data_IF_705220384856
#
_entry.id   IF_705220384856
#
_cell.length_a   1.000
_cell.length_b   1.000
_cell.length_c   1.000
_cell.angle_alpha   90.00
_cell.angle_beta   90.00
_cell.angle_gamma   90.00
#
_symmetry.space_group_name_H-M   'P 1'
#
loop_
_entity.id
_entity.type
_entity.pdbx_description
1 polymer ?
#
# COMPACT_ATOMS: atom_id res chain seq x y z
N UNK A 1 31.49 -7.48 -5.91
CA UNK A 1 30.69 -7.04 -6.02
C UNK A 1 30.01 -5.64 -5.66
N UNK A 2 29.36 -4.93 -6.25
CA UNK A 2 28.68 -3.79 -6.03
C UNK A 2 28.11 -3.79 -4.85
N UNK A 3 28.18 -3.34 -3.57
CA UNK A 3 26.69 -3.67 -2.97
C UNK A 3 25.65 -2.79 -4.28
N UNK A 4 24.42 -3.62 -3.56
CA UNK A 4 22.87 -3.67 -4.23
C UNK A 4 22.50 -2.61 -3.54
N UNK A 5 22.13 -1.52 -4.11
CA UNK A 5 20.94 -0.66 -3.40
C UNK A 5 19.89 -0.73 -3.38
N UNK A 6 18.99 -1.25 -2.47
CA UNK A 6 17.59 -1.55 -2.56
C UNK A 6 17.13 -0.47 -2.43
N UNK A 7 15.63 -0.07 -2.74
CA UNK A 7 14.66 0.62 -2.59
C UNK A 7 14.56 0.28 -0.52
N UNK A 8 14.37 2.33 -0.09
CA UNK A 8 13.86 1.70 1.23
C UNK A 8 12.83 2.96 1.16
N UNK A 9 12.28 2.82 2.41
CA UNK A 9 10.61 3.84 2.73
C UNK A 9 10.86 5.38 2.58
N UNK A 10 12.63 5.11 3.43
CA UNK A 10 13.33 6.80 3.63
C UNK A 10 13.42 7.49 2.08
N UNK A 11 14.03 6.90 1.36
CA UNK A 11 14.96 6.99 -0.33
C UNK A 11 13.32 7.19 -1.09
N UNK A 12 12.10 6.23 -1.37
CA UNK A 12 10.96 6.36 -1.59
C UNK A 12 10.05 8.04 -0.99
N UNK A 13 10.20 8.03 0.45
CA UNK A 13 9.65 9.66 0.92
C UNK A 13 10.04 10.56 0.43
N UNK A 14 11.25 10.79 0.58
CA UNK A 14 12.65 12.09 0.33
C UNK A 14 12.24 11.72 -1.78
N UNK A 15 11.87 10.93 -2.20
CA UNK A 15 11.83 11.58 -3.82
C UNK A 15 10.10 11.81 -3.98
N UNK A 16 9.40 11.71 -2.97
CA UNK A 16 7.77 11.53 -3.13
C UNK A 16 7.72 13.39 -2.81
N UNK A 17 8.12 13.27 -1.72
CA UNK A 17 8.48 15.15 -0.85
C UNK A 17 8.88 16.03 -2.46
N UNK A 18 10.52 15.39 -3.05
CA UNK A 18 11.02 15.99 -4.05
C UNK A 18 9.68 16.53 -5.27
N UNK A 19 9.36 15.18 -5.58
CA UNK A 19 7.72 15.34 -6.34
C UNK A 19 6.81 16.44 -6.22
N UNK A 20 6.78 16.53 -5.09
CA UNK A 20 5.90 17.38 -4.50
C UNK A 20 6.04 19.12 -4.81
N UNK A 21 7.28 18.41 -4.33
CA UNK A 21 8.09 20.27 -4.27
C UNK A 21 7.92 20.85 -5.66
N UNK A 22 7.82 20.18 -6.88
CA UNK A 22 7.82 20.79 -8.26
C UNK A 22 6.50 21.37 -8.54
N UNK A 23 5.25 21.33 -7.80
CA UNK A 23 4.30 22.05 -7.18
C UNK A 23 3.75 22.72 -6.79
N UNK A 24 4.84 22.89 -6.09
CA UNK A 24 4.90 24.34 -4.84
C UNK A 24 5.46 25.23 -4.89
N UNK A 25 5.14 26.56 -4.46
CA UNK A 25 6.17 27.85 -4.28
C UNK A 25 6.36 28.19 -3.08
N UNK A 26 7.54 28.72 -3.01
CA UNK A 26 8.12 28.78 -1.47
C UNK A 26 9.01 30.75 -1.65
N UNK A 27 8.61 30.66 -0.28
CA UNK A 27 9.45 32.52 -0.34
C UNK A 27 10.90 32.07 -0.31
N UNK A 28 11.61 31.36 0.39
CA UNK A 28 13.05 30.93 0.13
C UNK A 28 12.39 29.18 -0.36
N UNK A 29 14.29 28.63 -0.78
CA UNK A 29 14.64 27.33 -1.35
C UNK A 29 14.46 26.54 0.04
N UNK A 30 14.78 27.28 1.24
CA UNK A 30 14.66 26.53 2.38
C UNK A 30 13.50 26.45 3.00
N UNK A 31 12.48 26.89 3.19
CA UNK A 31 11.28 27.05 3.17
C UNK A 31 10.82 25.87 3.00
N UNK A 32 11.21 24.95 1.73
CA UNK A 32 10.81 23.62 0.65
C UNK A 32 10.64 22.41 2.07
N UNK A 33 11.37 22.16 3.01
CA UNK A 33 11.79 21.85 4.06
C UNK A 33 10.95 21.88 4.98
N UNK A 34 9.92 20.58 5.46
CA UNK A 34 9.51 20.99 6.45
C UNK A 34 9.74 20.49 7.72
N UNK A 35 9.32 20.40 8.95
CA UNK A 35 9.77 19.49 10.13
C UNK A 35 8.77 19.09 11.01
N UNK A 36 7.77 19.23 10.51
CA UNK A 36 6.55 18.49 11.29
C UNK A 36 5.62 18.72 10.35
N UNK A 37 4.75 17.54 10.26
CA UNK A 37 3.02 17.79 9.51
C UNK A 37 2.23 17.92 10.42
N UNK A 38 0.81 18.79 10.32
CA UNK A 38 0.16 19.20 10.85
C UNK A 38 -1.02 19.28 10.50
N UNK A 39 -2.58 19.01 10.99
CA UNK A 39 -3.38 18.81 10.58
C UNK A 39 -4.18 20.23 10.19
N UNK A 40 -3.98 20.93 11.45
CA UNK A 40 -4.28 22.27 11.07
C UNK A 40 -3.89 23.60 11.86
N UNK A 41 -3.21 24.34 11.61
CA UNK A 41 -3.07 25.71 12.43
C UNK A 41 -3.12 25.25 14.04
N UNK A 42 -4.06 25.28 14.68
CA UNK A 42 -4.76 25.04 16.06
C UNK A 42 -3.43 24.12 16.47
N UNK A 43 -3.00 22.96 15.68
CA UNK A 43 -2.42 22.22 16.61
C UNK A 43 -0.72 22.81 16.83
N UNK A 44 -0.37 23.85 15.99
CA UNK A 44 0.65 24.54 16.15
C UNK A 44 0.81 24.78 17.39
N UNK A 45 1.41 24.35 18.87
CA UNK A 45 1.46 24.73 20.12
C UNK A 45 2.87 24.11 20.83
N UNK A 46 3.00 24.54 21.86
CA UNK A 46 4.48 23.80 22.46
C UNK A 46 4.81 22.93 22.73
N UNK A 47 4.22 21.89 22.50
CA UNK A 47 4.37 20.29 22.28
C UNK A 47 4.77 19.88 20.50
N UNK A 48 4.36 20.39 19.66
CA UNK A 48 5.36 20.60 18.37
C UNK A 48 5.49 21.41 18.08
N UNK A 49 6.13 22.25 18.53
CA UNK A 49 7.10 23.20 18.28
C UNK A 49 8.62 22.53 19.24
N UNK A 50 8.43 21.56 20.10
CA UNK A 50 9.62 20.24 20.67
C UNK A 50 9.79 20.08 20.02
N UNK A 51 8.83 19.29 19.35
CA UNK A 51 8.97 18.02 18.43
C UNK A 51 9.56 18.27 17.25
N UNK A 52 9.11 19.36 16.56
CA UNK A 52 9.75 19.95 15.53
C UNK A 52 11.25 20.06 15.65
N UNK A 53 11.36 20.71 16.98
CA UNK A 53 13.21 21.13 17.31
C UNK A 53 13.84 20.18 17.26
N UNK A 54 12.93 18.27 17.65
CA UNK A 54 13.92 17.30 17.87
C UNK A 54 13.98 16.81 16.46
N UNK A 55 12.77 16.95 15.63
CA UNK A 55 12.84 16.50 14.01
C UNK A 55 13.67 17.33 13.64
N UNK A 56 14.07 18.33 13.25
CA UNK A 56 14.94 19.42 12.92
C UNK A 56 16.58 18.84 13.50
N UNK A 57 17.04 19.08 14.60
CA UNK A 57 17.79 18.02 15.19
C UNK A 57 18.63 17.28 14.76
N UNK A 58 17.52 16.16 14.64
CA UNK A 58 18.10 14.80 14.42
C UNK A 58 18.00 14.73 12.46
N UNK A 59 17.85 15.44 11.61
CA UNK A 59 17.79 15.44 10.21
C UNK A 59 18.91 16.26 10.00
N UNK A 60 19.69 17.47 11.05
CA UNK A 60 20.86 18.26 10.84
C UNK A 60 22.14 17.01 11.07
N UNK A 61 21.89 16.44 12.67
CA UNK A 61 22.34 15.26 12.71
C UNK A 61 22.79 14.36 11.52
N UNK A 62 22.01 13.66 11.13
CA UNK A 62 22.23 13.17 10.07
C UNK A 62 23.05 13.35 8.78
N UNK A 63 22.38 14.73 8.46
CA UNK A 63 22.89 15.22 7.09
C UNK A 63 24.51 15.56 7.86
N UNK A 64 24.40 16.17 8.59
CA UNK A 64 26.24 16.53 9.07
C UNK A 64 26.99 15.37 9.46
N UNK A 65 26.62 13.97 9.29
CA UNK A 65 26.85 12.74 9.41
C UNK A 65 27.49 11.99 8.30
N UNK A 66 26.40 11.97 7.54
CA UNK A 66 26.13 11.34 6.23
C UNK A 66 27.46 12.24 4.75
N UNK A 67 27.20 13.78 5.09
CA UNK A 67 28.40 14.63 4.51
C UNK A 67 30.06 14.15 5.32
N UNK A 68 30.13 14.20 6.37
CA UNK A 68 31.70 13.42 7.31
C UNK A 68 31.63 12.47 6.67
N UNK A 69 31.26 11.33 5.79
CA UNK A 69 31.34 9.77 5.84
C UNK A 69 31.16 10.07 3.98
N UNK A 70 30.78 10.81 3.51
CA UNK A 70 31.39 11.53 1.83
C UNK A 70 32.53 11.53 1.91
N UNK A 71 32.80 12.48 2.70
CA UNK A 71 34.26 13.75 2.81
C UNK A 71 35.49 12.35 3.62
N UNK A 72 35.26 11.14 3.58
CA UNK A 72 36.04 10.14 3.73
C UNK A 72 36.85 10.33 4.83
N UNK A 73 36.09 10.81 6.13
CA UNK A 73 36.24 10.94 7.49
C UNK A 73 36.25 9.09 7.85
N UNK A 74 37.52 8.85 8.61
CA UNK A 74 37.71 7.21 9.38
C UNK A 74 37.11 7.74 10.79
N UNK A 75 36.77 6.30 11.05
CA UNK A 75 35.86 6.35 12.78
C UNK A 75 35.09 7.40 13.29
N UNK A 76 33.94 7.80 12.16
CA UNK A 76 33.00 9.07 12.16
C UNK A 76 31.82 7.92 13.47
N UNK A 77 31.42 8.69 14.55
CA UNK A 77 30.67 8.50 15.65
C UNK A 77 29.73 9.53 15.40
N UNK A 78 28.37 8.61 15.30
CA UNK A 78 27.11 9.52 15.73
C UNK A 78 27.19 10.75 16.45
N UNK A 79 27.46 10.78 17.50
CA UNK A 79 27.22 11.89 18.60
C UNK A 79 28.40 12.58 18.58
N UNK A 80 29.24 12.63 18.01
CA UNK A 80 30.27 13.73 17.19
C UNK A 80 29.09 14.89 16.65
N UNK A 81 28.15 14.48 15.92
CA UNK A 81 27.76 15.50 14.94
C UNK A 81 26.25 15.95 15.29
N UNK A 82 25.97 15.56 16.99
CA UNK A 82 24.48 15.63 17.43
C UNK A 82 24.29 16.33 17.80
N UNK A 83 23.62 17.58 17.26
CA UNK A 83 22.94 18.54 17.38
C UNK A 83 21.72 18.69 18.42
N UNK A 84 22.20 20.09 19.60
CA UNK A 84 21.46 20.04 20.31
C UNK A 84 19.49 20.53 19.69
N UNK A 85 18.29 20.01 20.26
CA UNK A 85 17.51 20.96 19.77
C UNK A 85 17.07 21.74 20.55
N UNK A 86 17.48 22.00 21.29
CA UNK A 86 17.77 23.81 22.32
C UNK A 86 18.04 24.91 21.74
N UNK A 87 19.08 24.44 20.73
CA UNK A 87 19.99 25.64 20.28
C UNK A 87 19.27 25.99 19.11
N UNK A 88 18.43 25.10 18.41
CA UNK A 88 17.69 25.15 17.26
C UNK A 88 16.23 26.87 17.89
N UNK A 89 16.23 27.54 17.13
CA UNK A 89 15.33 28.87 17.04
C UNK A 89 13.72 28.28 16.76
N UNK A 90 12.44 28.78 17.32
CA UNK A 90 11.31 28.34 17.09
C UNK A 90 11.17 28.84 15.43
N UNK A 91 11.70 30.18 15.15
CA UNK A 91 11.57 31.11 13.98
C UNK A 91 11.94 29.87 12.95
N UNK A 92 13.04 29.39 13.13
CA UNK A 92 13.87 28.32 11.81
C UNK A 92 12.76 27.15 11.12
N UNK A 93 11.51 27.17 12.13
CA UNK A 93 10.91 25.74 12.20
C UNK A 93 9.68 25.87 11.39
N UNK A 94 9.44 24.94 10.35
CA UNK A 94 8.17 24.67 9.64
C UNK A 94 7.84 23.74 9.49
N UNK A 95 6.17 24.56 9.61
CA UNK A 95 5.08 23.70 9.45
C UNK A 95 4.57 23.42 8.33
N UNK A 96 4.59 22.19 8.20
CA UNK A 96 3.63 22.00 7.04
C UNK A 96 2.06 21.57 7.62
N UNK A 97 1.03 22.17 7.05
CA UNK A 97 -0.31 22.57 7.52
C UNK A 97 -1.24 21.78 6.07
N UNK A 98 -1.86 21.11 6.83
CA UNK A 98 -2.89 20.23 5.45
C UNK A 98 -4.00 21.15 5.76
N UNK A 99 -4.29 21.79 4.49
CA UNK A 99 -5.27 22.76 4.39
C UNK A 99 -5.80 23.20 3.11
N UNK A 100 -7.09 23.22 2.77
CA UNK A 100 -7.85 23.48 1.54
C UNK A 100 -7.78 25.04 0.77
N UNK A 101 -7.38 26.16 1.68
CA UNK A 101 -7.45 27.85 2.14
C UNK A 101 -7.22 28.49 0.55
N UNK A 102 -6.27 27.96 0.06
CA UNK A 102 -5.67 28.42 -1.40
C UNK A 102 -5.95 27.60 -2.97
N UNK A 103 -6.86 26.57 -2.61
CA UNK A 103 -7.32 25.78 -3.64
C UNK A 103 -8.73 26.30 -4.05
N UNK A 104 -9.17 26.67 -5.37
CA UNK A 104 -10.09 27.35 -5.12
C UNK A 104 -11.46 26.03 -5.06
N UNK A 105 -12.89 26.52 -4.97
CA UNK A 105 -13.96 26.08 -4.55
C UNK A 105 -14.71 25.09 -6.00
N UNK A 106 -15.05 24.33 -6.02
CA UNK A 106 -15.45 23.67 -7.04
C UNK A 106 -16.94 22.53 -6.76
N UNK A 107 -17.72 23.53 -6.31
CA UNK A 107 -18.97 22.17 -5.97
C UNK A 107 -20.37 21.49 -7.16
N UNK A 108 -19.59 21.63 -8.50
CA UNK A 108 -20.15 21.17 -9.46
C UNK A 108 -19.14 19.71 -10.12
N UNK A 109 -18.22 19.85 -9.70
CA UNK A 109 -17.66 18.25 -9.64
C UNK A 109 -17.83 17.21 -9.57
N UNK A 110 -18.55 17.18 -8.07
CA UNK A 110 -19.11 16.11 -7.36
C UNK A 110 -20.80 16.67 -6.87
N UNK A 111 -21.46 15.13 -7.57
CA UNK A 111 -22.78 15.62 -7.21
C UNK A 111 -23.31 15.28 -5.75
N UNK A 112 -22.24 14.70 -4.68
CA UNK A 112 -22.49 14.14 -3.36
C UNK A 112 -21.36 14.22 -2.56
N UNK A 113 -21.03 15.86 -2.36
CA UNK A 113 -19.73 15.83 -1.58
C UNK A 113 -19.85 14.89 -0.13
N UNK A 114 -19.19 14.60 0.47
CA UNK A 114 -18.72 14.26 1.64
C UNK A 114 -17.65 14.81 2.66
N UNK A 115 -16.39 15.07 2.10
CA UNK A 115 -15.50 15.65 2.65
C UNK A 115 -15.34 17.14 2.17
N UNK A 116 -14.21 17.99 2.68
CA UNK A 116 -13.88 19.28 2.49
C UNK A 116 -13.23 19.15 1.29
N UNK A 117 -12.39 18.12 0.72
CA UNK A 117 -12.07 18.22 -0.55
C UNK A 117 -12.75 17.78 -1.62
N UNK A 118 -14.06 17.54 -1.23
CA UNK A 118 -15.39 17.44 -2.71
C UNK A 118 -15.17 18.41 -2.71
N UNK A 119 -15.44 19.52 -2.11
CA UNK A 119 -16.14 20.63 -2.57
C UNK A 119 -15.31 22.00 -3.03
N UNK A 120 -13.87 21.07 -3.38
CA UNK A 120 -12.32 21.87 -3.87
C UNK A 120 -12.21 21.66 -5.12
N UNK A 121 -11.51 21.96 -5.89
CA UNK A 121 -10.74 21.77 -7.44
C UNK A 121 -9.75 20.31 -7.16
N UNK A 122 -9.81 19.26 -8.02
CA UNK A 122 -8.86 18.21 -8.11
C UNK A 122 -7.79 18.83 -8.18
N UNK A 123 -6.85 18.68 -7.00
CA UNK A 123 -5.42 18.14 -6.91
C UNK A 123 -5.14 17.23 -7.27
N UNK A 124 -3.59 16.81 -7.27
CA UNK A 124 -2.66 15.77 -7.71
C UNK A 124 -1.68 15.23 -6.35
N UNK A 125 -1.87 15.96 -5.33
CA UNK A 125 -1.89 15.52 -3.73
C UNK A 125 -2.56 16.09 -2.80
N UNK A 126 -3.11 15.86 -1.70
CA UNK A 126 -3.27 16.30 -0.29
C UNK A 126 -2.64 18.37 -0.27
N UNK A 127 -3.63 18.85 -0.07
CA UNK A 127 -2.81 20.45 -0.58
C UNK A 127 -2.62 20.58 1.34
N UNK A 128 -1.85 21.69 0.79
CA UNK A 128 -1.03 22.01 2.04
C UNK A 128 -0.07 23.52 1.76
N UNK A 129 0.17 24.22 3.30
CA UNK A 129 0.56 25.13 3.05
C UNK A 129 1.64 24.88 4.21
N UNK A 130 3.20 26.06 3.81
CA UNK A 130 4.14 26.06 5.03
C UNK A 130 4.04 27.41 5.67
N UNK A 131 4.13 26.95 7.03
CA UNK A 131 3.96 28.15 7.98
C UNK A 131 5.26 28.16 8.77
N UNK A 132 5.74 29.62 9.19
CA UNK A 132 6.60 29.79 10.25
C UNK A 132 5.96 30.70 11.08
N UNK A 133 7.02 30.81 12.70
CA UNK A 133 6.84 31.21 13.68
C UNK A 133 7.93 33.03 13.35
N UNK A 134 7.21 34.50 13.02
CA UNK A 134 7.82 35.46 13.38
C UNK A 134 8.45 35.65 14.65
N UNK A 135 9.33 36.49 14.97
CA UNK A 135 10.20 36.97 16.62
C UNK A 135 9.16 37.61 17.25
N UNK A 136 7.79 37.93 16.59
CA UNK A 136 6.31 37.94 17.98
C UNK A 136 5.42 37.07 17.85
N UNK A 137 6.39 35.65 17.45
CA UNK A 137 5.52 34.27 17.74
C UNK A 137 4.42 34.15 17.10
N UNK A 138 4.00 34.87 15.72
CA UNK A 138 2.80 34.93 14.93
C UNK A 138 2.87 34.22 13.94
N UNK A 139 2.01 33.16 13.27
CA UNK A 139 2.47 32.26 12.08
C UNK A 139 2.56 33.28 10.74
N UNK A 140 3.36 32.92 9.73
CA UNK A 140 3.44 33.52 8.74
C UNK A 140 3.60 32.22 7.68
N UNK A 141 2.53 33.32 6.40
CA UNK A 141 2.93 31.37 5.57
C UNK A 141 3.88 31.96 4.50
N UNK A 142 4.63 30.81 4.33
CA UNK A 142 5.74 31.00 3.91
C UNK A 142 6.32 29.95 2.29
N UNK A 143 4.99 28.78 1.98
CA UNK A 143 5.46 28.35 1.45
C UNK A 143 3.39 27.57 0.89
N UNK A 144 2.95 27.71 -0.56
CA UNK A 144 1.79 26.99 -0.54
C UNK A 144 2.21 26.20 -1.38
N UNK A 145 1.21 24.31 -1.29
CA UNK A 145 0.82 23.85 -2.38
C UNK A 145 0.84 24.15 -4.02
N UNK A 146 0.60 23.62 -5.42
CA UNK A 146 -0.04 23.81 -6.21
C UNK A 146 -0.23 25.28 -6.48
N UNK A 147 0.89 25.77 -6.43
CA UNK A 147 1.02 27.46 -6.54
C UNK A 147 2.41 27.96 -7.71
N UNK A 148 1.76 28.70 -8.54
CA UNK A 148 2.72 29.60 -9.19
C UNK A 148 3.15 30.90 -8.81
N UNK A 149 4.35 31.30 -8.93
CA UNK A 149 4.64 32.73 -8.70
C UNK A 149 4.74 33.22 -6.98
N UNK A 150 4.70 34.90 -7.01
CA UNK A 150 5.03 34.92 -5.07
C UNK A 150 3.88 34.57 -4.16
N UNK A 151 4.06 34.27 -2.94
CA UNK A 151 2.95 34.15 -2.03
C UNK A 151 1.71 35.33 -2.13
N UNK A 152 1.95 37.09 -2.61
CA UNK A 152 0.92 37.71 -2.98
C UNK A 152 0.73 37.91 -4.22
N UNK A 153 1.88 37.65 -5.36
CA UNK A 153 0.91 37.73 -6.42
C UNK A 153 0.61 36.62 -7.33
N UNK A 154 0.99 35.74 -6.60
CA UNK A 154 0.99 34.04 -8.10
C UNK A 154 -0.58 33.72 -7.51
N UNK A 155 -1.02 32.38 -8.12
CA UNK A 155 -2.02 31.42 -8.58
C UNK A 155 -1.79 30.14 -8.14
N UNK A 156 -3.23 29.44 -7.90
CA UNK A 156 -3.58 28.55 -7.76
C UNK A 156 -3.06 27.47 -9.27
N UNK A 157 -2.58 26.31 -9.39
CA UNK A 157 -1.95 25.66 -10.33
C UNK A 157 -1.83 24.07 -9.87
N UNK A 158 -2.05 23.33 -11.07
CA UNK A 158 -2.44 21.73 -10.77
C UNK A 158 -1.05 21.32 -12.18
N UNK A 159 -0.88 21.86 -13.11
CA UNK A 159 -0.54 21.20 -14.41
C UNK A 159 1.21 21.83 -14.69
N UNK A 160 1.76 22.52 -13.48
CA UNK A 160 3.30 23.05 -13.58
C UNK A 160 4.07 22.13 -13.18
N UNK A 161 4.00 21.18 -12.20
CA UNK A 161 4.92 20.24 -11.67
C UNK A 161 4.86 19.49 -12.10
N UNK A 162 5.81 18.01 -11.82
CA UNK A 162 6.33 16.67 -12.61
C UNK A 162 7.05 16.03 -11.20
N UNK A 163 6.63 14.58 -11.54
CA UNK A 163 7.15 13.43 -10.60
C UNK A 163 8.76 13.29 -11.53
N UNK A 164 9.66 13.50 -10.07
CA UNK A 164 11.04 13.41 -10.30
C UNK A 164 10.92 11.52 -11.42
N UNK A 165 12.35 11.71 -12.13
CA UNK A 165 12.38 10.60 -13.22
C UNK A 165 12.97 9.28 -11.97
N UNK A 166 13.60 9.84 -10.88
CA UNK A 166 14.00 8.79 -10.21
C UNK A 166 12.67 8.05 -8.94
N UNK A 167 11.52 9.11 -8.52
CA UNK A 167 10.82 8.33 -8.45
C UNK A 167 9.76 7.28 -9.28
N UNK A 168 9.66 7.96 -10.32
CA UNK A 168 9.17 7.05 -11.63
C UNK A 168 9.59 5.41 -11.58
N UNK A 169 10.99 5.89 -11.55
CA UNK A 169 12.68 4.79 -11.77
C UNK A 169 12.00 3.29 -10.71
N UNK A 170 11.78 4.12 -9.53
CA UNK A 170 11.02 2.99 -8.49
C UNK A 170 10.08 2.55 -8.47
N UNK A 171 8.94 3.25 -9.02
CA UNK A 171 7.32 3.09 -9.41
C UNK A 171 7.26 1.79 -10.44
N UNK A 172 8.68 2.10 -11.53
CA UNK A 172 8.81 0.65 -12.24
C UNK A 172 9.28 -0.54 -11.98
N UNK A 173 10.42 -0.25 -10.82
CA UNK A 173 10.29 -1.44 -10.52
C UNK A 173 10.06 -2.30 -9.19
N UNK A 174 9.44 -1.19 -8.40
CA UNK A 174 7.84 -1.78 -7.96
C UNK A 174 6.86 -2.58 -8.23
N UNK A 175 6.55 -2.32 -9.52
CA UNK A 175 5.52 -3.12 -10.77
C UNK A 175 6.49 -4.65 -11.33
N UNK A 176 7.63 -4.22 -11.78
CA UNK A 176 8.38 -5.51 -12.03
C UNK A 176 8.27 -6.54 -11.27
N UNK A 177 9.15 -6.06 -9.98
CA UNK A 177 9.58 -6.94 -8.87
C UNK A 177 8.07 -7.63 -8.58
N UNK A 178 6.62 -7.23 -8.22
CA UNK A 178 5.33 -7.76 -7.87
C UNK A 178 4.99 -8.81 -9.12
N UNK A 179 5.37 -7.73 -10.50
CA UNK A 179 5.03 -9.39 -11.59
C UNK A 179 6.08 -10.81 -11.33
N UNK A 180 7.20 -10.71 -10.39
CA UNK A 180 7.65 -11.81 -10.28
C UNK A 180 7.12 -13.09 -9.16
N UNK A 181 5.95 -12.67 -8.54
CA UNK A 181 5.40 -13.30 -7.67
C UNK A 181 4.78 -14.70 -8.19
N UNK A 182 5.13 -15.12 -7.43
CA UNK A 182 4.66 -17.03 -7.98
C UNK A 182 3.01 -16.99 -8.90
N UNK A 183 1.79 -16.20 -8.08
CA UNK A 183 0.52 -16.18 -8.50
C UNK A 183 0.78 -15.58 -9.72
N UNK A 184 1.69 -14.22 -10.18
CA UNK A 184 1.42 -13.43 -11.43
C UNK A 184 2.76 -13.72 -12.54
N UNK A 185 3.44 -14.40 -11.86
CA UNK A 185 4.84 -15.16 -12.83
C UNK A 185 4.20 -15.88 -14.11
N UNK A 186 4.76 -15.88 -15.32
CA UNK A 186 4.56 -16.31 -16.44
C UNK A 186 2.87 -16.40 -17.04
N UNK A 187 2.32 -15.62 -15.99
CA UNK A 187 0.68 -14.88 -16.58
C UNK A 187 0.93 -14.32 -17.81
N UNK A 188 0.17 -14.65 -18.90
CA UNK A 188 0.37 -14.17 -20.24
C UNK A 188 -0.06 -12.43 -20.27
N UNK A 189 -0.71 -12.26 -18.97
CA UNK A 189 -1.37 -11.15 -19.42
C UNK A 189 -0.57 -9.89 -18.18
N UNK A 190 1.04 -10.49 -17.76
CA UNK A 190 1.34 -10.12 -16.86
C UNK A 190 2.13 -8.99 -17.55
N UNK A 191 2.43 -8.76 -18.42
CA UNK A 191 3.30 -6.98 -18.98
C UNK A 191 1.84 -6.09 -18.53
N UNK A 192 1.07 -6.37 -19.51
CA UNK A 192 -0.32 -5.39 -19.61
C UNK A 192 -0.73 -5.18 -17.97
N UNK A 193 -0.38 -6.00 -17.04
CA UNK A 193 -1.13 -5.94 -15.51
C UNK A 193 0.04 -5.19 -15.07
N UNK A 194 1.34 -5.03 -15.53
CA UNK A 194 2.25 -3.84 -14.85
C UNK A 194 2.39 -2.96 -15.46
N UNK A 195 2.16 -2.51 -16.94
CA UNK A 195 1.78 -1.07 -17.56
C UNK A 195 0.64 -0.55 -16.54
N UNK A 196 -0.85 -0.83 -16.42
CA UNK A 196 -1.88 -0.77 -15.87
C UNK A 196 -1.42 0.01 -14.37
N UNK A 197 -0.42 -1.33 -13.66
CA UNK A 197 -0.37 -0.52 -12.21
C UNK A 197 0.78 0.37 -12.35
N UNK A 198 1.43 0.46 -13.35
CA UNK A 198 2.71 1.83 -13.80
C UNK A 198 1.85 2.98 -13.90
N UNK A 199 0.76 2.95 -14.59
CA UNK A 199 -0.66 4.15 -15.05
C UNK A 199 -1.13 4.31 -14.07
N UNK A 200 -1.58 3.63 -12.99
CA UNK A 200 -2.00 3.71 -11.67
C UNK A 200 -1.33 4.21 -10.75
N UNK A 201 -0.18 4.44 -10.23
CA UNK A 201 0.93 4.49 -9.73
C UNK A 201 1.37 6.62 -10.48
N UNK A 202 1.49 6.30 -11.36
CA UNK A 202 1.27 7.75 -12.15
C UNK A 202 0.08 8.31 -11.47
N UNK A 203 -0.64 8.00 -11.28
CA UNK A 203 -2.07 9.20 -11.35
C UNK A 203 -2.37 9.39 -9.77
N UNK A 204 -2.12 8.46 -9.33
CA UNK A 204 -2.52 8.21 -7.38
C UNK A 204 -1.05 8.30 -6.42
N UNK A 205 -0.25 8.23 -7.21
CA UNK A 205 1.09 7.88 -6.33
C UNK A 205 1.84 9.36 -5.70
N UNK A 206 1.50 10.32 -5.72
CA UNK A 206 1.58 11.25 -5.25
C UNK A 206 0.32 11.57 -4.30
N UNK A 207 -0.56 11.00 -4.18
CA UNK A 207 -1.60 11.34 -3.01
C UNK A 207 -1.11 10.28 -2.11
N UNK A 208 -0.27 9.64 -1.65
CA UNK A 208 0.13 9.32 -0.64
C UNK A 208 0.35 10.88 0.13
N UNK A 209 -0.24 10.17 1.69
CA UNK A 209 -0.54 11.24 2.63
C UNK A 209 0.72 10.79 3.78
N UNK A 210 1.72 11.34 4.19
CA UNK A 210 2.77 11.13 4.90
C UNK A 210 2.36 11.85 6.46
N UNK A 211 1.62 12.24 6.65
CA UNK A 211 0.56 12.42 7.98
C UNK A 211 0.05 11.72 8.82
N UNK A 212 -0.39 10.14 7.98
CA UNK A 212 -1.03 8.93 8.58
C UNK A 212 0.04 7.63 8.35
N UNK A 213 1.38 7.61 7.71
CA UNK A 213 2.17 6.79 7.47
C UNK A 213 3.51 6.93 7.09
N UNK A 214 4.26 6.49 7.44
CA UNK A 214 5.75 6.75 6.94
C UNK A 214 6.01 5.44 5.87
N UNK A 215 5.42 4.57 5.52
CA UNK A 215 5.40 3.46 4.86
C UNK A 215 4.45 3.51 3.41
N UNK A 216 5.45 4.26 2.43
CA UNK A 216 4.97 4.39 1.45
C UNK A 216 4.78 2.52 0.46
N UNK A 217 6.02 1.99 0.26
CA UNK A 217 5.74 0.48 0.12
C UNK A 217 4.33 -0.10 0.47
N UNK A 218 3.88 0.21 1.37
CA UNK A 218 2.44 -0.75 2.06
C UNK A 218 1.35 -0.26 0.54
N UNK A 219 1.30 1.46 0.64
CA UNK A 219 0.10 1.94 -0.20
C UNK A 219 0.67 1.39 -1.73
N UNK A 220 1.68 1.53 -1.55
CA UNK A 220 2.17 1.46 -3.10
C UNK A 220 1.66 -0.49 -3.74
N UNK A 221 1.87 -0.95 -2.93
CA UNK A 221 2.03 -2.58 -3.53
C UNK A 221 0.69 -2.40 -2.90
N UNK A 222 -0.42 -1.94 -2.31
CA UNK A 222 -1.74 -2.22 -2.36
C UNK A 222 -2.59 -1.73 -3.69
N UNK A 223 -2.48 -1.00 -3.94
CA UNK A 223 -2.06 0.14 -5.23
C UNK A 223 -2.03 -1.25 -6.24
N UNK A 224 -0.62 -1.73 -6.85
CA UNK A 224 -0.42 -2.50 -7.74
C UNK A 224 -1.33 -3.68 -7.45
N UNK A 225 -1.33 -4.27 -6.44
CA UNK A 225 -2.35 -5.87 -6.52
C UNK A 225 -3.61 -5.37 -6.82
N UNK A 226 -4.28 -4.08 -6.41
CA UNK A 226 -5.95 -3.71 -6.53
C UNK A 226 -5.26 -3.89 -8.67
N UNK A 227 -4.78 -3.14 -9.05
CA UNK A 227 -4.18 -2.79 -10.21
C UNK A 227 -4.32 -4.69 -11.02
N UNK A 228 -3.59 -5.25 -10.59
CA UNK A 228 -3.31 -6.74 -10.61
C UNK A 228 -4.65 -7.52 -11.15
N UNK A 229 -5.08 -7.51 -9.85
CA UNK A 229 -6.30 -7.82 -9.80
C UNK A 229 -7.82 -7.54 -10.94
N UNK A 230 -7.60 -6.14 -10.89
CA UNK A 230 -8.42 -5.68 -11.39
C UNK A 230 -8.42 -5.98 -13.37
N UNK A 231 -7.21 -5.95 -14.17
CA UNK A 231 -7.10 -6.80 -15.06
C UNK A 231 -7.17 -8.20 -15.33
N UNK A 232 -7.21 -8.96 -14.58
CA UNK A 232 -7.37 -10.37 -13.87
C UNK A 232 -8.84 -10.90 -13.85
N UNK A 233 -10.07 -9.85 -13.56
CA UNK A 233 -11.06 -10.27 -13.14
C UNK A 233 -11.78 -9.55 -15.11
N UNK A 234 -11.09 -8.42 -16.05
CA UNK A 234 -11.15 -7.88 -17.02
C UNK A 234 -11.14 -9.35 -17.94
N UNK A 235 -9.89 -10.09 -17.82
CA UNK A 235 -9.69 -11.25 -18.32
C UNK A 235 -10.95 -12.29 -18.46
N UNK A 236 -10.96 -12.30 -17.36
CA UNK A 236 -12.39 -13.34 -16.60
C UNK A 236 -13.40 -13.03 -17.22
N UNK A 237 -14.16 -12.08 -16.89
CA UNK A 237 -14.89 -11.12 -17.58
C UNK A 237 -14.99 -11.57 -19.39
N UNK A 238 -14.25 -11.20 -20.05
CA UNK A 238 -13.74 -11.24 -21.43
C UNK A 238 -14.06 -13.07 -22.23
N UNK A 239 -13.43 -13.83 -21.17
CA UNK A 239 -13.59 -15.22 -21.33
C UNK A 239 -14.94 -15.58 -21.30
N UNK A 240 -15.97 -15.32 -20.17
CA UNK A 240 -17.07 -15.79 -19.97
C UNK A 240 -17.76 -15.29 -21.14
N UNK A 241 -17.47 -14.04 -21.61
CA UNK A 241 -18.66 -13.37 -22.48
C UNK A 241 -18.32 -14.53 -24.22
N UNK A 242 -16.75 -14.83 -24.28
CA UNK A 242 -16.73 -15.37 -25.25
C UNK A 242 -17.12 -16.84 -25.93
N UNK A 243 -17.47 -17.49 -24.19
CA UNK A 243 -18.22 -19.00 -23.93
C UNK A 243 -19.12 -18.53 -24.39
N UNK A 244 -20.15 -17.65 -24.00
CA UNK A 244 -21.71 -17.62 -23.76
C UNK A 244 -22.02 -17.49 -25.29
N UNK A 245 -21.13 -16.59 -25.64
CA UNK A 245 -21.22 -16.34 -27.83
C UNK A 245 -20.86 -17.63 -28.58
N UNK A 246 -20.42 -18.59 -27.71
CA UNK A 246 -19.95 -20.22 -28.14
C UNK A 246 -21.00 -20.77 -28.19
N UNK A 247 -21.48 -21.35 -27.32
CA UNK A 247 -23.00 -21.54 -26.49
C UNK A 247 -23.99 -20.83 -27.32
N UNK A 248 -24.24 -19.51 -27.40
CA UNK A 248 -25.21 -19.45 -28.13
C UNK A 248 -25.13 -19.67 -29.74
N UNK A 249 -23.91 -19.81 -30.28
CA UNK A 249 -24.21 -20.26 -31.23
C UNK A 249 -23.80 -21.68 -32.01
N UNK A 250 -24.14 -22.65 -31.01
CA UNK A 250 -24.37 -24.09 -30.86
C UNK A 250 -23.29 -24.63 -31.24
N UNK A 251 -21.69 -23.79 -30.36
CA UNK A 251 -20.41 -24.08 -30.82
C UNK A 251 -20.00 -24.41 -29.27
N UNK A 252 -18.54 -25.16 -29.00
CA UNK A 252 -18.10 -26.06 -27.54
C UNK A 252 -17.37 -24.98 -27.08
N UNK A 253 -17.81 -24.92 -25.74
CA UNK A 253 -17.33 -23.57 -24.84
C UNK A 253 -16.11 -24.07 -24.42
N UNK A 254 -15.38 -23.16 -23.92
CA UNK A 254 -13.57 -23.38 -22.66
C UNK A 254 -13.86 -24.40 -22.46
N UNK A 255 -13.13 -25.63 -21.60
CA UNK A 255 -12.87 -26.63 -20.99
C UNK A 255 -13.04 -26.17 -19.50
N UNK A 256 -13.06 -25.22 -19.05
CA UNK A 256 -13.34 -24.21 -17.77
C UNK A 256 -13.90 -24.67 -17.58
N UNK A 257 -14.66 -23.66 -18.59
CA UNK A 257 -16.77 -23.49 -19.01
C UNK A 257 -17.43 -24.64 -18.45
N UNK A 258 -17.00 -25.89 -19.36
CA UNK A 258 -17.37 -27.25 -19.07
C UNK A 258 -17.25 -28.06 -17.74
N UNK A 259 -16.04 -27.46 -17.67
CA UNK A 259 -15.66 -27.80 -16.22
C UNK A 259 -16.86 -27.11 -15.06
N UNK A 260 -17.09 -26.22 -15.12
CA UNK A 260 -17.88 -25.12 -13.83
C UNK A 260 -19.21 -25.89 -14.06
N UNK A 261 -19.82 -25.72 -15.26
CA UNK A 261 -21.18 -26.50 -15.66
C UNK A 261 -21.06 -27.38 -14.95
N UNK A 262 -20.42 -28.77 -15.14
CA UNK A 262 -20.25 -30.39 -14.51
C UNK A 262 -20.20 -30.11 -13.07
N UNK A 263 -19.39 -29.30 -12.40
CA UNK A 263 -19.18 -29.39 -10.99
C UNK A 263 -20.21 -28.29 -10.41
N UNK A 264 -21.21 -27.47 -10.63
CA UNK A 264 -22.13 -27.03 -10.24
C UNK A 264 -23.06 -27.54 -10.50
N UNK A 265 -23.32 -28.38 -11.37
CA UNK A 265 -24.59 -29.30 -11.38
C UNK A 265 -24.73 -30.07 -10.02
N UNK A 266 -26.41 -29.90 -9.51
CA UNK A 266 -27.10 -30.52 -8.55
C UNK A 266 -26.94 -31.89 -8.37
N UNK A 267 -26.49 -32.60 -9.58
CA UNK A 267 -25.80 -34.13 -9.85
C UNK A 267 -24.17 -33.95 -9.20
N UNK A 268 -23.69 -33.63 -9.26
CA UNK A 268 -22.58 -33.35 -8.94
C UNK A 268 -21.95 -32.95 -7.77
N UNK A 269 -23.00 -31.90 -7.36
CA UNK A 269 -22.85 -31.59 -5.45
C UNK A 269 -23.49 -32.31 -4.80
N UNK A 270 -24.68 -33.51 -5.30
CA UNK A 270 -25.52 -34.19 -4.57
C UNK A 270 -23.93 -35.93 -4.16
N UNK A 271 -23.38 -35.85 -5.53
CA UNK A 271 -22.14 -36.96 -4.99
C UNK A 271 -21.22 -36.20 -4.04
N UNK A 272 -20.70 -34.81 -4.59
CA UNK A 272 -19.45 -34.62 -3.23
C UNK A 272 -19.58 -34.58 -1.75
N UNK A 273 -21.40 -34.40 -1.59
CA UNK A 273 -21.73 -34.90 -0.82
C UNK A 273 -21.63 -35.98 0.59
N UNK A 274 -21.59 -37.00 -0.14
CA UNK A 274 -20.92 -38.93 0.35
C UNK A 274 -20.14 -38.71 -0.72
N UNK A 275 -18.55 -38.54 -0.92
CA UNK A 275 -17.75 -38.63 -1.66
C UNK A 275 -16.89 -39.33 -0.41
N UNK A 276 -16.83 -38.53 0.74
CA UNK A 276 -16.15 -39.22 1.91
C UNK A 276 -16.73 -40.77 2.90
N UNK A 277 -18.16 -40.87 2.46
CA UNK A 277 -18.99 -41.62 3.16
C UNK A 277 -19.55 -41.15 4.13
N UNK A 278 -20.05 -41.92 5.29
CA UNK A 278 -20.14 -41.54 6.56
C UNK A 278 -19.11 -41.06 7.51
N UNK A 279 -18.96 -40.20 8.22
CA UNK A 279 -18.08 -39.66 8.98
C UNK A 279 -18.60 -40.36 10.58
N UNK A 280 -17.39 -40.86 11.11
CA UNK A 280 -18.13 -41.43 12.31
C UNK A 280 -17.00 -40.83 13.48
N UNK A 281 -17.44 -40.71 14.74
CA UNK A 281 -16.64 -40.34 15.89
C UNK A 281 -16.09 -41.63 16.87
N UNK A 282 -14.92 -41.79 16.75
CA UNK A 282 -14.38 -43.05 17.60
C UNK A 282 -13.89 -42.72 18.80
N UNK A 283 -13.76 -43.32 19.73
CA UNK A 283 -14.40 -43.58 21.32
C UNK A 283 -12.42 -43.12 21.63
N UNK A 284 -11.87 -42.46 22.48
CA UNK A 284 -10.62 -42.32 22.81
C UNK A 284 -9.64 -43.90 23.59
N UNK A 285 -10.99 -44.41 24.03
CA UNK A 285 -10.43 -45.59 24.25
C UNK A 285 -9.98 -46.90 23.03
N UNK A 286 -10.43 -47.05 21.75
CA UNK A 286 -10.74 -47.32 20.57
C UNK A 286 -9.51 -46.82 19.99
N UNK A 287 -9.39 -45.98 19.66
CA UNK A 287 -8.53 -45.24 19.15
C UNK A 287 -7.19 -45.41 19.75
N UNK A 288 -6.58 -45.37 21.35
CA UNK A 288 -5.66 -46.11 22.43
C UNK A 288 -5.55 -47.76 21.49
N UNK A 289 -6.29 -48.17 21.46
CA UNK A 289 -5.76 -49.83 20.77
C UNK A 289 -5.53 -49.77 19.44
N UNK A 290 -6.19 -48.77 18.04
CA UNK A 290 -5.90 -49.34 16.86
C UNK A 290 -4.25 -48.71 17.25
N UNK A 291 -3.98 -47.46 17.40
CA UNK A 291 -2.74 -46.75 17.50
C UNK A 291 -1.57 -47.86 18.39
N UNK A 292 -1.95 -48.74 19.25
CA UNK A 292 -0.79 -49.88 19.86
C UNK A 292 -1.01 -50.88 18.95
N UNK A 293 -2.10 -51.13 18.09
CA UNK A 293 -2.23 -52.28 16.67
C UNK A 293 -1.01 -51.70 15.65
N UNK A 294 -1.90 -50.66 15.12
CA UNK A 294 -0.05 -49.33 14.46
C UNK A 294 1.02 -49.63 14.66
N UNK A 295 1.45 -49.09 15.74
CA UNK A 295 2.46 -49.18 16.39
C UNK A 295 3.55 -50.47 16.43
N UNK A 296 2.64 -51.51 16.28
CA UNK A 296 2.94 -53.23 16.51
C UNK A 296 3.08 -53.42 14.82
N UNK A 297 2.21 -53.29 13.71
CA UNK A 297 2.04 -53.85 12.35
C UNK A 297 2.89 -52.70 11.91
N UNK A 298 3.05 -51.60 11.96
CA UNK A 298 3.31 -50.83 11.05
C UNK A 298 2.51 -49.59 10.04
N UNK A 299 1.22 -50.39 9.50
CA UNK A 299 0.12 -49.71 9.26
C UNK A 299 -1.23 -50.67 9.79
N UNK A 300 -2.46 -49.86 9.65
CA UNK A 300 -3.51 -50.87 10.25
C UNK A 300 -4.24 -50.80 8.53
N UNK A 301 -4.68 -52.05 8.53
CA UNK A 301 -5.58 -52.58 7.31
C UNK A 301 -7.31 -52.76 7.83
N UNK A 302 -8.06 -53.08 6.87
CA UNK A 302 -9.60 -52.60 6.74
C UNK A 302 -10.07 -53.44 7.68
N UNK A 303 -9.68 -54.58 8.53
CA UNK A 303 -9.98 -55.51 9.68
C UNK A 303 -9.77 -55.33 10.85
N UNK A 304 -8.78 -54.53 11.09
CA UNK A 304 -8.13 -53.62 12.17
C UNK A 304 -9.04 -52.84 12.59
N UNK A 305 -10.06 -52.02 12.12
CA UNK A 305 -11.44 -51.32 12.46
C UNK A 305 -12.46 -51.89 12.84
N UNK A 306 -12.66 -53.56 12.49
CA UNK A 306 -13.87 -54.07 13.46
C UNK A 306 -14.23 -53.57 14.36
N UNK A 307 -14.06 -54.02 15.40
CA UNK A 307 -13.26 -53.71 16.65
C UNK A 307 -13.71 -52.18 16.95
N UNK A 308 -13.88 -51.25 15.78
CA UNK A 308 -14.01 -50.17 16.65
C UNK A 308 -15.35 -49.83 16.65
N UNK A 309 -15.83 -49.29 18.37
CA UNK A 309 -17.06 -48.36 18.30
C UNK A 309 -17.09 -47.17 18.00
N UNK A 310 -18.30 -47.09 16.83
CA UNK A 310 -18.20 -45.84 16.32
C UNK A 310 -19.40 -44.99 17.13
N UNK A 311 -19.14 -43.59 17.06
CA UNK A 311 -20.37 -42.83 17.87
C UNK A 311 -20.64 -42.26 17.44
N UNK A 312 -22.43 -41.46 17.23
CA UNK A 312 -22.80 -40.88 16.83
C UNK A 312 -22.36 -40.86 14.98
N UNK A 313 -23.02 -40.34 14.29
CA UNK A 313 -22.73 -40.11 12.83
C UNK A 313 -22.61 -38.51 13.14
N UNK A 314 -21.31 -38.02 12.22
CA UNK A 314 -20.66 -36.94 12.35
C UNK A 314 -21.69 -35.88 11.45
N UNK A 315 -22.40 -35.20 11.61
CA UNK A 315 -22.91 -34.08 10.40
C UNK A 315 -21.68 -33.16 10.00
N UNK A 316 -21.93 -33.53 8.77
CA UNK A 316 -20.63 -32.81 8.13
C UNK A 316 -21.32 -31.81 7.08
N UNK A 317 -22.64 -31.70 7.55
CA UNK A 317 -23.01 -30.98 6.11
C UNK A 317 -22.83 -29.34 6.03
N UNK A 318 -22.47 -29.07 7.46
CA UNK A 318 -21.95 -27.44 7.49
C UNK A 318 -20.32 -27.31 7.89
N UNK A 319 -19.54 -28.78 7.45
CA UNK A 319 -17.78 -28.89 7.88
C UNK A 319 -17.03 -28.04 6.47
N UNK A 320 -16.94 -26.40 6.72
CA UNK A 320 -16.31 -26.16 5.97
C UNK A 320 -14.58 -26.49 6.31
N UNK A 321 -13.76 -27.42 5.32
CA UNK A 321 -12.67 -27.66 5.25
C UNK A 321 -11.61 -26.09 5.90
N UNK A 322 -10.85 -26.23 6.68
CA UNK A 322 -10.10 -25.23 6.70
C UNK A 322 -9.29 -25.81 5.80
N UNK A 323 -9.31 -25.09 4.63
CA UNK A 323 -8.85 -24.86 3.36
C UNK A 323 -7.50 -24.09 4.26
N UNK A 324 -6.27 -24.69 4.76
CA UNK A 324 -4.74 -23.72 4.75
C UNK A 324 -4.88 -23.26 3.75
N UNK A 325 -5.18 -21.75 3.41
CA UNK A 325 -4.58 -21.45 2.45
C UNK A 325 -2.81 -21.81 2.05
N UNK A 326 -2.61 -22.70 1.25
CA UNK A 326 -1.29 -22.24 1.30
C UNK A 326 -1.04 -20.52 0.50
N UNK A 327 -0.43 -20.09 1.31
CA UNK A 327 -0.26 -18.66 0.97
C UNK A 327 1.14 -19.12 -0.11
#
# INVERSE_FOLDING_TARGET
MKRVKYLNNRDLLAQIHASKNTYCSYITPEDAQYDIIVPNLKKINIRTIAEAKKNKAKRLTQEAWEQAKSEGKKKIKLVDYTMSPRKIDKTDLVFWVMMFDHVPMDDQRKKNPKTTADHHSKVNFPPFQHYKLDKKSKLVCVGKSHWVGGMSNGNFSVDHGKMTNKLAMMYMKLCERYGTRANWRGYTYNDEMQSQALMQLSQIGLQFDESKSDNPFAYYTAAITNSFTRILNIEKKNQSIRDDLLEFNGMMPSFTRQNENETTGPSYRKKMKTVHGDVHQVNKTTLAKLNKTLKKKGKLESEDFADVKFKNKIDMTNHKPIVKKKW
#
